data_IF_510669131418
#
_entry.id   IF_510669131418
#
_cell.length_a   1.000
_cell.length_b   1.000
_cell.length_c   1.000
_cell.angle_alpha   90.00
_cell.angle_beta   90.00
_cell.angle_gamma   90.00
#
_symmetry.space_group_name_H-M   'P 1'
#
loop_
_entity.id
_entity.type
_entity.pdbx_description
1 polymer ?
#
# COMPACT_ATOMS: atom_id res chain seq x y z
N UNK A 1 44.92 9.88 -18.33
CA UNK A 1 43.57 9.27 -18.20
C UNK A 1 43.35 8.79 -16.64
N UNK A 2 42.18 9.42 -16.29
CA UNK A 2 42.08 8.44 -15.03
C UNK A 2 41.16 6.98 -15.79
N UNK A 3 41.58 5.90 -14.84
CA UNK A 3 40.67 5.02 -15.38
C UNK A 3 39.10 5.08 -14.29
N UNK A 4 38.09 5.12 -14.29
CA UNK A 4 36.97 4.98 -13.79
C UNK A 4 36.59 4.11 -13.38
N UNK A 5 36.80 4.01 -12.21
CA UNK A 5 36.45 2.43 -11.90
C UNK A 5 35.05 1.74 -12.02
N UNK A 6 34.32 0.92 -12.08
CA UNK A 6 32.79 0.26 -12.45
C UNK A 6 32.40 0.09 -10.85
N UNK A 7 30.79 1.46 -11.13
CA UNK A 7 30.49 1.45 -10.08
C UNK A 7 29.96 0.27 -9.56
N UNK A 8 30.34 -0.52 -8.76
CA UNK A 8 29.72 -1.58 -7.74
C UNK A 8 28.09 -1.13 -7.53
N UNK A 9 26.87 -1.54 -9.14
CA UNK A 9 25.41 -1.75 -8.29
C UNK A 9 25.32 -2.93 -7.14
N UNK A 10 25.81 -2.02 -5.74
CA UNK A 10 25.16 -2.96 -5.13
C UNK A 10 23.60 -2.52 -5.47
N UNK A 11 22.59 -3.85 -5.40
CA UNK A 11 21.52 -3.69 -5.34
C UNK A 11 20.91 -2.55 -3.82
N UNK A 12 20.45 -1.10 -4.54
CA UNK A 12 20.19 0.18 -3.84
C UNK A 12 18.52 -0.84 -3.28
N UNK A 13 18.97 -1.84 -2.40
CA UNK A 13 17.98 -2.29 -1.82
C UNK A 13 17.30 -1.04 -0.65
N UNK A 14 16.81 0.12 -1.03
CA UNK A 14 16.13 0.88 -0.50
C UNK A 14 15.06 0.62 -0.06
N UNK A 15 14.58 0.28 1.41
CA UNK A 15 13.05 -0.23 1.72
C UNK A 15 12.65 1.47 1.30
N UNK A 16 11.12 0.58 0.77
CA UNK A 16 10.06 2.12 0.71
C UNK A 16 9.40 2.51 2.02
N UNK A 17 8.86 2.90 2.17
CA UNK A 17 8.00 3.62 3.54
C UNK A 17 7.11 2.19 3.78
N UNK A 18 6.08 1.86 2.81
CA UNK A 18 5.46 0.54 3.06
C UNK A 18 6.35 -0.75 3.65
N UNK A 19 7.42 -0.70 3.03
CA UNK A 19 8.20 -2.25 3.46
C UNK A 19 8.57 -1.97 5.51
N UNK A 20 8.92 -0.86 6.03
CA UNK A 20 9.05 -0.14 7.01
C UNK A 20 7.94 -0.36 7.96
N UNK A 21 7.24 0.34 7.42
CA UNK A 21 5.46 0.33 7.98
C UNK A 21 4.94 -1.15 8.37
N UNK A 22 5.02 -1.69 7.12
CA UNK A 22 4.74 -3.83 7.34
C UNK A 22 5.56 -4.00 8.40
N UNK A 23 7.08 -3.89 8.90
CA UNK A 23 7.44 -4.84 9.69
C UNK A 23 7.50 -3.86 10.87
N UNK A 24 7.06 -3.05 11.01
CA UNK A 24 6.91 -1.75 12.37
C UNK A 24 5.88 -2.78 12.94
N UNK A 25 4.65 -3.03 12.18
CA UNK A 25 3.00 -3.59 12.56
C UNK A 25 3.17 -5.15 13.08
N UNK A 26 4.25 -6.10 11.99
CA UNK A 26 4.28 -7.12 12.36
C UNK A 26 5.26 -7.41 13.41
N UNK A 27 6.05 -6.17 13.94
CA UNK A 27 6.82 -6.16 15.17
C UNK A 27 6.45 -6.15 16.15
N UNK A 28 4.58 -5.29 15.94
CA UNK A 28 4.09 -5.01 17.18
C UNK A 28 3.34 -6.14 17.40
N UNK A 29 3.06 -7.16 16.65
CA UNK A 29 2.59 -8.29 17.46
C UNK A 29 0.79 -8.74 15.86
N UNK A 30 0.81 -7.48 15.16
CA UNK A 30 0.07 -7.55 14.60
C UNK A 30 -0.21 -8.44 13.29
N UNK A 31 -1.22 -8.92 13.06
CA UNK A 31 -1.73 -9.99 11.72
C UNK A 31 -1.71 -8.63 10.69
N UNK A 32 -0.60 -8.71 9.67
CA UNK A 32 -1.09 -7.65 8.56
C UNK A 32 -0.91 -8.63 7.23
N UNK A 33 -2.12 -7.78 6.21
CA UNK A 33 -1.79 -8.56 4.77
C UNK A 33 -1.33 -6.97 4.76
N UNK A 34 -0.21 -6.92 3.53
CA UNK A 34 0.11 -6.33 2.19
C UNK A 34 -0.29 -6.69 1.39
N UNK A 35 -0.77 -5.67 0.71
CA UNK A 35 -0.88 -5.86 -0.68
C UNK A 35 0.59 -5.44 -1.24
N UNK A 36 1.27 -5.88 -2.45
CA UNK A 36 2.70 -6.21 -3.57
C UNK A 36 2.01 -5.68 -4.10
N UNK A 37 1.79 -4.61 -5.17
CA UNK A 37 1.63 -4.22 -6.05
C UNK A 37 2.65 -4.92 -7.71
N UNK A 38 3.60 -5.74 -6.96
CA UNK A 38 3.87 -7.09 -8.14
C UNK A 38 3.47 -8.34 -7.89
N UNK A 39 2.22 -8.54 -7.30
CA UNK A 39 1.48 -9.66 -7.37
C UNK A 39 0.46 -9.95 -8.70
N UNK A 40 0.85 -10.58 -9.47
CA UNK A 40 0.10 -10.81 -11.11
C UNK A 40 -1.50 -10.86 -10.78
N UNK A 41 -1.86 -10.65 -12.17
CA UNK A 41 -2.89 -9.86 -12.38
C UNK A 41 -3.79 -11.71 -12.26
N UNK A 42 -4.54 -12.02 -11.87
CA UNK A 42 -5.73 -12.47 -12.10
C UNK A 42 -6.62 -13.41 -11.33
N UNK A 43 -7.53 -13.92 -11.60
CA UNK A 43 -8.96 -13.99 -10.74
C UNK A 43 -8.98 -14.37 -9.41
N UNK A 44 -8.34 -15.04 -9.13
CA UNK A 44 -7.41 -15.95 -7.68
C UNK A 44 -7.26 -14.58 -6.65
N UNK A 45 -6.45 -14.06 -7.10
CA UNK A 45 -6.01 -12.74 -6.87
C UNK A 45 -7.35 -11.27 -6.33
N UNK A 46 -7.78 -11.72 -7.00
CA UNK A 46 -8.98 -10.50 -6.34
C UNK A 46 -9.88 -11.23 -5.33
N UNK A 47 -10.31 -12.40 -5.78
CA UNK A 47 -10.53 -13.71 -4.59
C UNK A 47 -10.28 -13.12 -2.57
N UNK A 48 -8.44 -13.15 -3.17
CA UNK A 48 -7.81 -13.27 -1.76
C UNK A 48 -7.85 -11.73 -1.44
N UNK A 49 -8.19 -10.78 -2.03
CA UNK A 49 -8.17 -9.49 -1.85
C UNK A 49 -9.06 -8.99 -1.31
N UNK A 50 -10.33 -9.45 -1.41
CA UNK A 50 -11.52 -9.33 -1.07
C UNK A 50 -11.99 -9.85 -0.15
N UNK A 51 -11.30 -11.21 0.34
CA UNK A 51 -11.59 -12.00 1.65
C UNK A 51 -10.36 -11.06 2.73
N UNK A 52 -9.30 -10.50 1.90
CA UNK A 52 -8.37 -9.57 3.74
C UNK A 52 -8.78 -8.68 3.60
N UNK A 53 -9.79 -7.57 2.62
CA UNK A 53 -10.24 -6.23 3.56
C UNK A 53 -11.28 -7.17 4.02
N UNK A 54 -12.19 -7.89 3.46
CA UNK A 54 -13.62 -7.73 4.09
C UNK A 54 -13.24 -8.62 5.76
N UNK A 55 -12.35 -9.25 5.75
CA UNK A 55 -11.74 -9.86 6.99
C UNK A 55 -11.24 -8.85 7.48
N UNK A 56 -10.56 -7.65 7.37
CA UNK A 56 -9.54 -7.05 8.00
C UNK A 56 -10.71 -6.26 9.22
N UNK A 57 -10.06 -5.72 10.61
CA UNK A 57 -10.74 -4.64 11.24
C UNK A 57 -10.45 -3.58 10.68
N UNK A 58 -9.24 -3.61 10.42
CA UNK A 58 -7.90 -1.74 10.18
C UNK A 58 -8.06 -2.25 8.74
N UNK A 59 -7.78 -0.93 8.12
CA UNK A 59 -7.04 -0.85 6.83
C UNK A 59 -6.59 0.54 6.76
N UNK A 60 -4.97 0.46 6.52
CA UNK A 60 -4.27 1.68 6.16
C UNK A 60 -4.65 1.67 4.69
N UNK A 61 -4.63 3.02 4.28
CA UNK A 61 -4.27 3.46 2.93
C UNK A 61 -2.86 4.36 2.71
N UNK A 62 -2.08 4.31 1.67
CA UNK A 62 -1.18 5.32 2.25
C UNK A 62 -1.06 5.86 0.42
N UNK A 63 -1.62 7.13 0.91
CA UNK A 63 -2.03 7.79 -0.62
C UNK A 63 -0.06 8.35 -1.04
N UNK A 64 -0.35 8.23 -2.26
CA UNK A 64 1.20 8.78 -3.31
C UNK A 64 1.42 9.40 -3.78
N UNK A 65 2.27 9.94 -4.46
CA UNK A 65 1.87 10.55 -5.83
C UNK A 65 1.20 10.49 -6.68
N UNK A 66 1.56 8.74 -7.06
CA UNK A 66 1.02 8.16 -8.06
C UNK A 66 -0.37 7.25 -8.12
N UNK A 67 -1.09 7.35 -6.76
CA UNK A 67 -1.97 6.58 -6.54
C UNK A 67 -3.14 6.45 -7.22
N UNK A 68 -4.02 7.53 -7.50
CA UNK A 68 -4.76 8.02 -7.81
C UNK A 68 -4.74 7.71 -9.50
N UNK A 69 -3.51 7.56 -9.77
CA UNK A 69 -3.36 7.03 -11.42
C UNK A 69 -3.89 5.35 -11.47
N UNK A 70 -3.47 5.16 -10.49
CA UNK A 70 -3.89 3.32 -10.46
C UNK A 70 -5.38 2.92 -10.56
N UNK A 71 -5.90 2.41 -11.34
CA UNK A 71 -7.09 2.00 -11.37
C UNK A 71 -7.15 1.02 -10.50
N UNK A 72 -6.12 0.14 -10.36
CA UNK A 72 -6.38 -0.82 -8.78
C UNK A 72 -5.88 -0.55 -7.36
N UNK A 73 -5.50 0.72 -7.38
CA UNK A 73 -5.49 1.42 -6.06
C UNK A 73 -6.97 1.95 -6.01
N UNK A 74 -7.30 2.65 -6.86
CA UNK A 74 -9.04 3.29 -6.93
C UNK A 74 -10.01 1.69 -6.68
N UNK A 75 -9.66 0.79 -7.32
CA UNK A 75 -10.58 -0.07 -7.08
C UNK A 75 -10.57 -0.97 -5.18
N UNK A 76 -8.82 -0.75 -5.20
CA UNK A 76 -9.19 -1.48 -3.84
C UNK A 76 -10.00 -0.26 -2.49
N UNK A 77 -9.70 0.95 -2.94
CA UNK A 77 -9.83 2.10 -2.20
C UNK A 77 -11.50 2.03 -1.65
N UNK A 78 -12.29 1.59 -2.79
CA UNK A 78 -13.89 1.49 -2.73
C UNK A 78 -14.28 0.63 -2.62
N UNK A 79 -13.32 -0.50 -2.46
CA UNK A 79 -13.88 -1.81 -1.56
C UNK A 79 -13.69 -1.62 0.17
N UNK A 80 -12.40 -0.98 0.28
CA UNK A 80 -12.17 -0.76 1.64
C UNK A 80 -13.42 0.46 2.38
N UNK A 81 -13.94 1.35 1.48
CA UNK A 81 -15.54 2.00 1.59
C UNK A 81 -15.99 1.74 2.24
N UNK A 82 -16.16 0.69 0.92
CA UNK A 82 -17.67 -0.25 1.35
C UNK A 82 -17.67 -0.50 2.81
N UNK A 83 -16.72 -1.68 3.00
CA UNK A 83 -16.26 -2.16 4.06
C UNK A 83 -16.23 -1.15 5.40
N UNK A 84 -15.84 -0.04 5.36
CA UNK A 84 -16.23 1.09 6.30
C UNK A 84 -17.33 1.30 6.19
N UNK A 85 -18.68 1.41 5.65
CA UNK A 85 -19.91 1.69 6.13
C UNK A 85 -21.08 1.02 5.90
N UNK A 86 -20.59 -0.62 5.61
CA UNK A 86 -21.14 -1.25 5.90
C UNK A 86 -21.15 -2.30 7.38
N UNK A 87 -19.55 -2.23 7.84
CA UNK A 87 -18.95 -3.08 8.95
C UNK A 87 -18.45 -2.00 10.06
N UNK A 88 -17.70 -2.80 11.26
CA UNK A 88 -17.11 -1.67 12.46
C UNK A 88 -15.89 -1.50 11.73
N UNK A 89 -15.52 -1.55 10.53
CA UNK A 89 -14.15 -1.40 9.51
C UNK A 89 -13.87 -0.11 10.03
N UNK A 90 -12.33 0.18 9.81
CA UNK A 90 -11.71 1.25 10.22
C UNK A 90 -10.65 1.85 9.07
N UNK A 91 -10.87 2.79 8.55
CA UNK A 91 -9.75 2.99 7.32
C UNK A 91 -9.23 4.57 8.36
N UNK A 92 -7.55 4.01 8.33
CA UNK A 92 -6.90 5.42 8.63
C UNK A 92 -5.64 5.85 7.08
N UNK A 93 -6.21 7.02 6.60
CA UNK A 93 -5.05 7.75 5.64
C UNK A 93 -3.82 7.98 5.95
N UNK A 94 -2.69 7.52 5.20
CA UNK A 94 -1.67 8.04 5.36
C UNK A 94 -0.96 8.52 4.08
N UNK A 95 -0.44 10.10 4.25
CA UNK A 95 -0.58 11.00 3.09
C UNK A 95 1.11 10.70 3.32
N UNK A 96 1.59 10.36 2.24
CA UNK A 96 3.39 9.91 2.11
C UNK A 96 3.62 10.81 0.62
N UNK A 97 4.35 11.73 1.03
CA UNK A 97 4.70 12.87 0.07
C UNK A 97 4.14 13.06 -1.00
N UNK A 98 2.74 13.58 0.03
CA UNK A 98 1.49 14.28 -0.85
C UNK A 98 1.02 15.41 -0.05
N UNK A 99 -0.09 16.36 -0.31
CA UNK A 99 -0.97 17.00 0.41
C UNK A 99 -2.30 16.33 0.17
N UNK A 100 -3.06 16.26 1.37
CA UNK A 100 -3.92 16.28 1.44
C UNK A 100 -5.15 16.74 0.49
N UNK A 101 -4.80 17.78 -0.02
CA UNK A 101 -5.49 19.26 -1.09
C UNK A 101 -5.25 18.56 -2.18
N UNK A 102 -4.33 17.76 -2.53
CA UNK A 102 -4.02 17.29 -4.07
C UNK A 102 -4.90 15.95 -4.27
N UNK A 103 -5.30 15.69 -3.08
CA UNK A 103 -6.15 14.07 -3.12
C UNK A 103 -7.74 14.36 -3.07
N UNK A 104 -8.05 15.98 -3.05
CA UNK A 104 -9.37 16.27 -3.09
C UNK A 104 -9.97 16.38 -1.32
N UNK A 105 -9.09 15.55 -1.02
CA UNK A 105 -9.60 15.52 0.84
C UNK A 105 -9.71 17.15 1.54
N UNK A 106 -10.45 18.12 1.46
CA UNK A 106 -10.41 18.78 2.38
C UNK A 106 -11.75 18.75 3.40
#
# INVERSE_FOLDING_TARGET
>A
MEARAPAHKGADIRRTFTDHLYTALIQAGLSVFRDNDEIERGENLKWELDKAIRGSQISIIVFSKDYASSEWCLDKLVMILDCKDTSRHTAFPVFYDVEPSEMGIG
#
